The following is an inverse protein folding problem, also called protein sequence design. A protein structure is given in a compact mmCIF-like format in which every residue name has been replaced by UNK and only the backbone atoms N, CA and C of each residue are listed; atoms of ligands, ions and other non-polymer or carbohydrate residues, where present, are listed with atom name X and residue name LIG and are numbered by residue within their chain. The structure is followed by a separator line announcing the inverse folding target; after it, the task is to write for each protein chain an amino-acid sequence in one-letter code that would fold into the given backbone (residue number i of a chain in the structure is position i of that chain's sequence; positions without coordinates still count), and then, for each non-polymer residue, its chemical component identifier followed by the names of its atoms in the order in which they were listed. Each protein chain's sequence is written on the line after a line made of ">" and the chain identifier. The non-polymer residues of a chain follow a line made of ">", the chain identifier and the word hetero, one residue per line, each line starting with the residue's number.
data_IF_321244499672
#
_entry.id   IF_321244499672
#
_cell.length_a   1.000
_cell.length_b   1.000
_cell.length_c   1.000
_cell.angle_alpha   90.00
_cell.angle_beta   90.00
_cell.angle_gamma   90.00
#
_symmetry.space_group_name_H-M   'P 1'
#
loop_
_entity.id
_entity.type
_entity.pdbx_description
1 polymer ?
#
# COMPACT_ATOMS: atom_id res chain seq x y z
N UNK A 1 -14.56 -4.67 17.38
CA UNK A 1 -12.88 -4.28 17.58
C UNK A 1 -13.05 -3.22 17.17
N UNK A 2 -11.97 -1.88 18.06
CA UNK A 2 -11.76 -0.99 18.17
C UNK A 2 -12.19 -0.11 17.07
N UNK A 3 -13.49 0.86 16.45
CA UNK A 3 -13.26 1.59 15.10
C UNK A 3 -12.29 2.38 14.44
N UNK A 4 -11.28 2.51 15.03
CA UNK A 4 -9.85 2.84 14.54
C UNK A 4 -8.84 1.30 13.49
N UNK A 5 -9.02 0.63 14.08
CA UNK A 5 -8.37 -0.42 13.75
C UNK A 5 -8.83 -1.14 12.00
N UNK A 6 -10.09 -0.73 12.23
CA UNK A 6 -11.08 -1.83 10.99
C UNK A 6 -10.72 -0.08 10.07
N UNK A 7 -10.82 0.90 10.40
CA UNK A 7 -10.64 1.59 9.52
C UNK A 7 -9.39 1.57 8.26
N UNK A 8 -8.02 1.22 9.76
CA UNK A 8 -7.14 0.85 9.29
C UNK A 8 -6.62 -0.15 8.61
N UNK A 9 -7.47 -1.27 8.82
CA UNK A 9 -7.15 -2.08 7.81
C UNK A 9 -7.86 -1.87 6.58
N UNK A 10 -8.80 -0.97 6.29
CA UNK A 10 -9.57 -1.13 5.18
C UNK A 10 -8.77 -0.01 4.43
N UNK A 11 -8.00 1.21 4.78
CA UNK A 11 -6.90 2.00 4.35
C UNK A 11 -5.99 0.94 4.08
N UNK A 12 -5.21 0.32 4.76
CA UNK A 12 -3.98 -0.58 4.21
C UNK A 12 -4.40 -1.67 3.09
N UNK A 13 -5.59 -2.07 2.96
CA UNK A 13 -6.45 -2.63 1.53
C UNK A 13 -6.44 -2.33 1.07
N UNK A 14 -6.83 -0.63 0.82
CA UNK A 14 -6.89 0.30 -0.50
C UNK A 14 -5.37 0.65 -1.19
N UNK A 15 -4.11 0.65 -0.20
CA UNK A 15 -2.91 0.70 -0.52
C UNK A 15 -2.55 -0.16 -1.10
N UNK A 16 -3.07 -1.31 -0.88
CA UNK A 16 -2.24 -2.66 -1.69
C UNK A 16 -3.02 -2.51 -3.05
N UNK A 17 -4.36 -2.08 -2.93
CA UNK A 17 -5.01 -2.27 -4.23
C UNK A 17 -3.87 -0.95 -5.29
N UNK A 18 -3.86 -0.29 -4.82
CA UNK A 18 -2.90 1.35 -5.24
C UNK A 18 -1.30 0.61 -5.36
N UNK A 19 -0.79 -0.09 -4.90
CA UNK A 19 0.30 -0.82 -5.23
C UNK A 19 -0.15 -1.81 -6.18
N UNK A 20 -0.97 -2.98 -6.44
CA UNK A 20 -1.78 -3.49 -7.42
C UNK A 20 -1.51 -3.06 -9.04
N UNK A 21 -1.98 -1.90 -9.25
CA UNK A 21 -2.14 -1.21 -9.91
C UNK A 21 -1.07 -0.12 -10.85
N UNK A 22 0.36 -0.81 -10.31
CA UNK A 22 1.69 -0.88 -11.49
C UNK A 22 1.59 -1.51 -12.09
N UNK A 23 2.24 -1.24 -13.18
CA UNK A 23 2.30 -1.92 -14.17
C UNK A 23 3.75 -2.91 -14.48
N UNK A 24 4.44 -1.74 -13.58
CA UNK A 24 6.36 -2.46 -13.48
C UNK A 24 6.36 -3.42 -12.33
N UNK A 25 6.06 -4.97 -12.85
CA UNK A 25 6.07 -6.08 -12.04
C UNK A 25 7.03 -5.92 -10.65
N UNK A 26 7.96 -4.73 -10.51
CA UNK A 26 9.10 -5.07 -9.42
C UNK A 26 8.11 -4.11 -8.09
N UNK A 27 7.81 -2.67 -9.03
CA UNK A 27 6.84 -1.86 -8.05
C UNK A 27 6.28 -2.68 -7.39
N UNK A 28 4.94 -3.47 -8.30
CA UNK A 28 3.63 -4.28 -7.91
C UNK A 28 3.48 -4.83 -7.13
N UNK A 29 4.52 -6.12 -6.95
CA UNK A 29 5.16 -6.97 -6.00
C UNK A 29 5.62 -6.49 -4.73
N UNK A 30 6.47 -5.29 -4.85
CA UNK A 30 7.00 -4.64 -3.72
C UNK A 30 5.79 -4.20 -2.55
N UNK A 31 5.41 -3.11 -2.99
CA UNK A 31 3.73 -2.90 -2.72
C UNK A 31 3.02 -3.61 -2.16
N UNK A 32 2.66 -4.40 -3.13
CA UNK A 32 1.90 -5.56 -2.45
C UNK A 32 2.39 -6.39 -1.46
N UNK A 33 3.39 -7.00 -1.00
CA UNK A 33 3.69 -7.56 -0.06
C UNK A 33 4.03 -6.72 0.97
N UNK A 34 4.39 -5.23 0.82
CA UNK A 34 4.27 -4.77 2.41
C UNK A 34 3.19 -4.51 2.57
N UNK A 35 1.95 -4.01 1.91
CA UNK A 35 0.59 -4.08 2.54
C UNK A 35 0.10 -5.38 2.96
N UNK A 36 0.21 -6.45 2.18
CA UNK A 36 0.06 -7.62 2.81
C UNK A 36 0.91 -8.26 4.28
N UNK A 37 2.13 -7.78 4.25
CA UNK A 37 2.61 -7.88 5.79
C UNK A 37 2.16 -7.14 7.05
N UNK A 38 1.58 -5.53 6.26
CA UNK A 38 1.35 -4.73 7.28
C UNK A 38 -0.47 -5.64 7.77
N UNK A 39 -1.22 -5.97 6.45
CA UNK A 39 -2.64 -6.65 7.33
C UNK A 39 -2.52 -7.59 7.99
N UNK A 40 -1.81 -8.49 7.61
CA UNK A 40 -1.31 -9.56 8.58
C UNK A 40 -0.62 -8.88 10.13
N UNK A 41 0.34 -8.14 10.10
CA UNK A 41 0.95 -7.53 11.62
C UNK A 41 -0.95 -7.15 12.26
N UNK A 42 -1.32 -6.25 11.55
CA UNK A 42 -2.62 -5.55 12.32
C UNK A 42 -3.90 -6.51 12.42
N UNK A 43 -3.83 -7.47 12.09
CA UNK A 43 -4.68 -8.79 12.06
C UNK A 43 -4.41 -9.37 13.54
N UNK A 44 -3.08 -9.77 13.56
CA UNK A 44 -2.64 -10.81 14.59
C UNK A 44 -2.53 -9.67 15.94
N UNK A 45 -1.89 -8.53 15.26
CA UNK A 45 -1.57 -7.66 16.78
C UNK A 45 -2.19 -6.54 17.02
N UNK A 46 -4.06 -5.97 16.17
CA UNK A 46 -3.38 -4.81 16.10
C UNK A 46 -4.49 -4.38 17.49
N UNK A 47 -5.51 -5.28 18.04
CA UNK A 47 -6.18 -4.76 19.48
C UNK A 47 -5.08 -4.74 20.24
N UNK A 48 -4.04 -5.14 20.37
CA UNK A 48 -2.32 -5.01 21.21
C UNK A 48 -1.84 -3.25 21.26
N UNK A 49 -1.73 -2.81 20.27
CA UNK A 49 -1.30 -1.63 20.04
C UNK A 49 -2.58 -0.63 20.43
N UNK A 50 -1.78 0.83 21.26
CA UNK A 50 -2.32 1.81 21.53
C UNK A 50 -3.63 2.40 21.01
N UNK A 51 -4.24 3.80 21.10
CA UNK A 51 -5.30 4.12 20.23
C UNK A 51 -3.79 5.42 19.39
N UNK A 52 -3.41 6.03 20.18
CA UNK A 52 -2.02 6.90 19.54
C UNK A 52 -1.49 6.12 18.49
N UNK A 53 -1.09 4.88 17.99
CA UNK A 53 -0.46 4.14 17.25
C UNK A 53 -0.96 3.41 16.23
N UNK A 54 -2.07 3.42 16.32
CA UNK A 54 -3.03 3.01 15.24
C UNK A 54 -3.58 4.38 14.79
N UNK A 55 -3.54 5.59 15.45
CA UNK A 55 -4.01 7.11 14.67
C UNK A 55 -3.43 7.46 13.75
N UNK A 56 -1.72 7.28 14.30
CA UNK A 56 -0.89 7.76 13.32
C UNK A 56 -0.33 6.58 12.43
N UNK A 57 -0.87 5.26 12.60
CA UNK A 57 -0.49 4.10 11.55
C UNK A 57 -1.43 5.00 10.70
N UNK A 58 -2.98 5.18 10.75
CA UNK A 58 -3.82 5.48 10.25
C UNK A 58 -3.73 6.65 9.09
N UNK A 59 -3.24 7.38 9.44
CA UNK A 59 -2.69 8.88 8.74
C UNK A 59 -1.34 8.53 8.12
N UNK A 60 -0.72 7.93 8.10
CA UNK A 60 0.16 7.36 7.59
C UNK A 60 0.07 6.06 6.47
N UNK A 61 -0.61 5.41 6.40
CA UNK A 61 -0.88 4.66 5.18
C UNK A 61 -2.53 5.51 4.93
N UNK A 62 -2.82 6.72 4.91
CA UNK A 62 -3.78 7.28 4.26
C UNK A 62 -2.84 8.05 3.30
N UNK A 63 -2.08 8.91 3.94
CA UNK A 63 -1.34 9.46 2.95
C UNK A 63 -0.54 8.50 1.89
N UNK A 64 0.46 7.83 2.23
CA UNK A 64 0.93 6.39 1.46
C UNK A 64 -0.65 5.94 0.15
N UNK A 65 -1.36 5.74 0.64
CA UNK A 65 -2.39 5.53 -0.67
C UNK A 65 -2.51 6.31 -1.49
N UNK A 66 -2.57 7.89 -0.90
CA UNK A 66 -2.77 9.07 -1.41
C UNK A 66 -1.64 9.35 -2.49
N UNK A 67 0.04 8.97 -2.24
CA UNK A 67 0.81 8.99 -2.86
C UNK A 67 1.30 7.95 -3.96
N UNK A 68 0.92 6.65 -3.89
CA UNK A 68 0.67 5.41 -4.65
C UNK A 68 -0.47 5.87 -5.95
N UNK A 69 -1.48 6.39 -5.83
CA UNK A 69 -2.47 6.18 -6.85
C UNK A 69 -1.78 7.17 -7.85
N UNK A 70 -1.09 8.21 -7.45
CA UNK A 70 -0.19 9.70 -8.03
C UNK A 70 0.41 8.87 -8.46
N UNK A 71 1.50 8.28 -7.75
CA UNK A 71 3.16 7.42 -8.81
C UNK A 71 2.70 6.29 -9.49
N UNK A 72 1.32 5.16 -9.36
CA UNK A 72 1.13 4.48 -10.31
C UNK A 72 0.90 4.77 -11.57
N UNK A 73 -0.22 6.03 -11.08
CA UNK A 73 -1.00 6.91 -12.86
C UNK A 73 0.73 7.58 -13.62
N UNK A 74 2.20 8.00 -13.06
CA UNK A 74 2.90 8.43 -13.36
C UNK A 74 3.31 7.38 -14.43
N UNK A 75 3.76 6.76 -13.53
CA UNK A 75 4.69 5.73 -13.57
C UNK A 75 4.08 4.94 -15.28
N UNK A 76 2.82 4.55 -14.81
CA UNK A 76 2.29 3.80 -15.67
C UNK A 76 2.31 4.42 -17.59
N UNK A 77 2.21 5.92 -17.12
CA UNK A 77 2.73 6.76 -18.43
C UNK A 77 3.83 6.26 -19.03
N UNK A 78 4.95 6.55 -18.31
CA UNK A 78 6.31 6.25 -18.64
C UNK A 78 7.05 4.98 -18.86
N UNK A 79 6.27 3.68 -18.35
CA UNK A 79 6.69 2.66 -18.04
C UNK A 79 6.90 1.70 -19.69
N UNK A 80 7.91 1.72 -20.53
CA UNK A 80 7.67 1.03 -21.80
C UNK A 80 8.08 -0.18 -21.75
N UNK A 81 7.21 -1.48 -21.90
CA UNK A 81 6.99 -2.92 -21.89
C UNK A 81 7.99 -3.54 -22.65
N UNK A 82 8.78 -2.61 -24.14
CA UNK A 82 9.49 -3.04 -24.88
C UNK A 82 10.93 -3.28 -24.59
N UNK A 83 11.54 -3.54 -24.04
CA UNK A 83 13.13 -4.28 -23.59
C UNK A 83 13.93 -3.98 -24.88
N UNK A 84 14.05 -2.26 -24.97
CA UNK A 84 15.07 -1.76 -26.11
C UNK A 84 16.16 -2.49 -26.22
N UNK A 85 16.31 -3.90 -26.01
CA UNK A 85 18.11 -4.34 -26.03
C UNK A 85 18.59 -4.03 -27.91
N UNK A 86 19.47 -2.73 -27.59
CA UNK A 86 19.84 -2.12 -28.64
C UNK A 86 20.79 -3.62 -29.06
N UNK A 87 20.89 -4.24 -29.99
CA UNK A 87 21.51 -5.30 -30.50
C UNK A 87 22.73 -5.01 -31.50
#
# INVERSE_FOLDING_TARGET
>A
MPGTLQKLLGVVSRVREAGASFTNPVFRNYFVAKADEELRLLQEKGSSFSSTELENRLRLNSDLESILKRQSAVHNLYYNKAIRVEK
#
